data_IF_881771346762
#
_entry.id   IF_881771346762
#
_cell.length_a   1.000
_cell.length_b   1.000
_cell.length_c   1.000
_cell.angle_alpha   90.00
_cell.angle_beta   90.00
_cell.angle_gamma   90.00
#
_symmetry.space_group_name_H-M   'P 1'
#
loop_
_entity.id
_entity.type
_entity.pdbx_description
1 polymer ?
#
# COMPACT_ATOMS: atom_id res chain seq x y z
N UNK A 1 25.39 -9.12 3.27
CA UNK A 1 23.72 -9.96 3.55
C UNK A 1 23.97 -11.08 3.80
N UNK A 2 25.25 -11.53 2.73
CA UNK A 2 25.13 -13.49 2.90
C UNK A 2 25.89 -13.90 4.08
N UNK A 3 27.07 -13.36 4.69
CA UNK A 3 27.72 -13.61 6.15
C UNK A 3 26.63 -13.00 7.61
N UNK A 4 25.55 -12.19 7.42
CA UNK A 4 24.91 -12.15 8.03
C UNK A 4 23.71 -12.73 8.40
N UNK A 5 22.83 -13.26 6.83
CA UNK A 5 22.36 -14.63 6.78
C UNK A 5 22.70 -15.72 7.25
N UNK A 6 24.07 -15.95 7.09
CA UNK A 6 24.67 -17.45 7.81
C UNK A 6 25.09 -17.19 8.93
N UNK A 7 25.02 -16.46 9.75
CA UNK A 7 25.49 -15.99 11.04
C UNK A 7 24.47 -15.89 11.71
N UNK A 8 23.19 -15.36 11.40
CA UNK A 8 21.91 -15.42 12.50
C UNK A 8 21.09 -16.91 11.31
N UNK A 9 21.77 -17.85 11.54
CA UNK A 9 21.29 -19.23 11.01
C UNK A 9 20.02 -19.15 9.95
N UNK A 10 20.33 -18.89 8.87
CA UNK A 10 18.88 -18.34 7.93
C UNK A 10 17.68 -17.56 8.58
N UNK A 11 18.03 -16.39 9.62
CA UNK A 11 16.53 -15.93 10.25
C UNK A 11 16.31 -14.87 9.19
N UNK A 12 15.33 -15.14 8.62
CA UNK A 12 15.17 -13.59 7.37
C UNK A 12 14.85 -12.65 7.67
N UNK A 13 13.94 -12.43 9.24
CA UNK A 13 13.59 -11.08 10.12
C UNK A 13 14.52 -10.91 10.42
N UNK A 14 15.69 -11.17 10.91
CA UNK A 14 17.35 -10.10 11.15
C UNK A 14 17.73 -10.16 9.91
N UNK A 15 17.83 -10.61 8.68
CA UNK A 15 17.91 -10.30 7.68
C UNK A 15 17.06 -8.50 6.91
N UNK A 16 15.86 -8.77 6.77
CA UNK A 16 14.78 -7.76 6.75
C UNK A 16 15.27 -6.56 7.88
N UNK A 17 15.39 -6.74 9.22
CA UNK A 17 15.70 -5.79 9.82
C UNK A 17 16.99 -4.81 9.38
N UNK A 18 18.36 -5.90 9.50
CA UNK A 18 19.68 -5.21 8.48
C UNK A 18 18.97 -4.15 7.25
N UNK A 19 17.98 -4.49 6.31
CA UNK A 19 18.25 -4.19 5.16
C UNK A 19 17.24 -2.80 5.53
N UNK A 20 16.10 -2.92 5.94
CA UNK A 20 15.29 -1.42 6.51
C UNK A 20 15.76 -0.94 7.34
N UNK A 21 16.74 -0.87 8.14
CA UNK A 21 17.67 -0.34 9.20
C UNK A 21 18.72 0.40 8.45
N UNK A 22 19.43 0.21 7.01
CA UNK A 22 20.46 0.64 6.55
C UNK A 22 20.07 1.72 5.93
N UNK A 23 21.12 2.58 5.96
CA UNK A 23 21.11 4.01 5.09
C UNK A 23 21.05 4.28 4.07
N UNK A 24 21.03 3.16 3.11
CA UNK A 24 20.65 3.02 1.64
C UNK A 24 19.17 3.30 1.64
N UNK A 25 18.59 2.23 2.31
CA UNK A 25 16.83 1.74 2.24
C UNK A 25 16.20 3.19 2.98
N UNK A 26 16.70 3.90 4.21
CA UNK A 26 16.20 5.14 5.00
C UNK A 26 16.39 6.36 4.03
N UNK A 27 17.20 6.48 3.19
CA UNK A 27 17.17 7.58 1.97
C UNK A 27 16.20 8.21 1.61
N UNK A 28 15.18 10.09 1.80
CA UNK A 28 14.43 10.22 1.53
C UNK A 28 14.30 10.19 -0.05
N UNK A 29 13.15 10.30 -0.71
CA UNK A 29 12.86 10.60 -1.77
C UNK A 29 13.48 11.72 -2.79
N UNK A 30 13.58 12.52 -1.98
CA UNK A 30 14.39 14.36 -2.06
C UNK A 30 15.85 14.06 -2.40
N UNK A 31 16.13 14.31 -3.55
CA UNK A 31 17.53 14.20 -4.36
C UNK A 31 17.99 15.29 -3.85
N UNK A 32 19.19 14.96 -2.84
CA UNK A 32 20.13 16.10 -2.46
C UNK A 32 20.69 17.19 -4.01
N UNK A 33 21.05 16.39 -5.03
CA UNK A 33 21.33 16.96 -6.34
C UNK A 33 20.81 16.69 -7.28
N UNK A 34 20.42 17.50 -8.30
CA UNK A 34 19.51 17.69 -9.37
C UNK A 34 19.78 17.03 -10.25
N UNK A 35 21.20 16.03 -10.02
CA UNK A 35 21.94 15.54 -11.27
C UNK A 35 21.17 13.92 -11.28
N UNK A 36 20.74 13.52 -13.11
CA UNK A 36 20.21 12.25 -12.95
C UNK A 36 21.02 11.02 -12.22
N UNK A 37 21.94 11.00 -12.18
CA UNK A 37 23.12 9.81 -11.74
C UNK A 37 22.38 9.65 -9.89
N UNK A 38 21.71 10.43 -9.43
CA UNK A 38 22.03 10.22 -7.85
C UNK A 38 20.66 9.11 -7.70
N UNK A 39 19.90 8.09 -8.64
CA UNK A 39 19.11 7.29 -8.77
C UNK A 39 20.24 6.02 -8.89
N UNK A 40 21.03 6.35 -9.82
CA UNK A 40 21.66 5.07 -10.37
C UNK A 40 22.92 4.90 -8.96
N UNK A 41 22.97 6.32 -7.92
CA UNK A 41 23.83 5.62 -7.32
C UNK A 41 23.20 5.81 -5.66
N UNK A 42 21.91 5.40 -5.73
CA UNK A 42 21.06 5.16 -4.63
C UNK A 42 21.27 6.44 -3.59
N UNK A 43 21.58 7.51 -3.85
CA UNK A 43 22.11 8.78 -3.61
C UNK A 43 20.19 8.97 -2.93
N UNK A 44 19.35 8.19 -3.38
CA UNK A 44 17.69 8.76 -3.37
C UNK A 44 17.12 7.21 -3.55
N UNK A 45 15.77 7.68 -2.75
CA UNK A 45 14.51 6.33 -2.44
C UNK A 45 13.82 6.72 -3.63
N UNK A 46 14.24 5.81 -5.21
CA UNK A 46 13.26 6.06 -5.82
C UNK A 46 12.18 5.81 -5.27
N UNK A 47 10.88 6.97 -6.18
CA UNK A 47 9.27 6.79 -5.92
C UNK A 47 9.33 5.62 -6.82
N UNK A 48 7.98 4.86 -6.29
CA UNK A 48 7.52 3.55 -6.73
C UNK A 48 6.17 3.88 -6.41
N UNK A 49 5.19 3.71 -7.81
CA UNK A 49 3.44 2.78 -7.57
C UNK A 49 3.25 2.32 -6.61
N UNK A 50 2.41 1.82 -5.75
CA UNK A 50 2.00 1.02 -5.25
C UNK A 50 1.28 -0.17 -5.79
N UNK A 51 1.62 -1.41 -6.27
CA UNK A 51 1.11 -2.83 -6.85
C UNK A 51 -0.57 -2.43 -6.47
N UNK A 52 -1.67 -3.08 -6.99
CA UNK A 52 -2.79 -2.98 -6.83
C UNK A 52 -3.29 -4.05 -5.51
N UNK A 53 -2.54 -4.79 -5.22
CA UNK A 53 -2.39 -5.72 -3.78
C UNK A 53 -2.28 -5.09 -2.97
N UNK A 54 -1.29 -4.41 -3.13
CA UNK A 54 -1.01 -3.58 -1.57
C UNK A 54 -1.37 -2.46 -1.26
N UNK A 55 -2.21 -1.96 -2.22
CA UNK A 55 -2.60 -0.37 -1.89
C UNK A 55 -3.88 -0.93 -1.46
N UNK A 56 -4.51 -1.57 -1.99
CA UNK A 56 -6.22 -1.98 -1.31
C UNK A 56 -5.82 -2.68 -0.03
N UNK A 57 -4.86 -3.54 0.20
CA UNK A 57 -4.56 -3.98 1.19
C UNK A 57 -4.24 -3.16 2.60
N UNK A 58 -3.77 -1.84 1.97
CA UNK A 58 -3.01 -0.94 2.82
C UNK A 58 -4.54 0.38 3.03
N UNK A 59 -5.36 0.26 1.91
CA UNK A 59 -6.58 0.93 2.45
C UNK A 59 -7.40 0.01 3.28
N UNK A 60 -7.60 -1.16 2.95
CA UNK A 60 -8.41 -1.89 4.09
C UNK A 60 -7.55 -1.85 5.58
N UNK A 61 -6.84 -2.28 5.99
CA UNK A 61 -5.71 -1.95 6.90
C UNK A 61 -5.96 -0.43 7.59
N UNK A 62 -6.15 0.66 6.66
CA UNK A 62 -6.20 2.13 7.36
C UNK A 62 -7.77 2.49 7.84
N UNK A 63 -8.61 1.75 6.94
CA UNK A 63 -9.87 2.09 7.27
C UNK A 63 -10.61 0.86 7.96
N UNK A 64 -9.98 -0.31 8.23
CA UNK A 64 -10.55 -1.33 9.22
C UNK A 64 -11.46 -2.01 8.58
N UNK A 65 -11.82 -2.11 7.01
CA UNK A 65 -12.61 -2.96 6.23
C UNK A 65 -11.71 -3.88 6.19
N UNK A 66 -12.96 -4.82 4.86
CA UNK A 66 -11.77 -5.49 3.99
C UNK A 66 -12.63 -5.46 2.44
N UNK A 67 -11.88 -6.22 1.59
CA UNK A 67 -11.93 -6.08 0.08
C UNK A 67 -12.71 -7.60 -0.24
N UNK A 68 -14.04 -7.57 -0.99
CA UNK A 68 -14.51 -8.38 -1.60
C UNK A 68 -13.94 -9.18 -3.30
N UNK A 69 -14.15 -10.32 -3.30
CA UNK A 69 -13.19 -10.73 -4.11
C UNK A 69 -14.37 -11.47 -4.87
N UNK A 70 -14.17 -11.82 -6.11
CA UNK A 70 -14.70 -12.75 -7.03
C UNK A 70 -13.82 -13.68 -7.77
N UNK A 71 -13.97 -15.08 -7.89
CA UNK A 71 -13.59 -16.12 -8.75
C UNK A 71 -14.52 -16.44 -9.82
N UNK A 72 -13.77 -16.81 -11.00
CA UNK A 72 -14.69 -17.75 -12.18
C UNK A 72 -14.92 -19.08 -11.87
N UNK A 73 -13.74 -19.92 -10.84
CA UNK A 73 -13.80 -21.15 -10.41
C UNK A 73 -15.38 -20.80 -8.92
N UNK A 74 -15.79 -22.19 -9.05
CA UNK A 74 -17.18 -21.21 -8.15
C UNK A 74 -16.91 -22.17 -7.01
N UNK A 75 -17.56 -22.00 -6.31
CA UNK A 75 -17.33 -23.48 -4.73
C UNK A 75 -17.61 -24.35 -4.86
N UNK A 76 -17.39 -25.32 -4.57
CA UNK A 76 -16.62 -25.34 -3.47
C UNK A 76 -15.00 -25.78 -3.63
N UNK A 77 -14.53 -25.26 -5.16
CA UNK A 77 -13.22 -25.60 -5.82
C UNK A 77 -12.82 -24.64 -5.68
N UNK A 78 -12.98 -23.32 -5.08
CA UNK A 78 -12.64 -21.87 -4.45
C UNK A 78 -13.29 -22.07 -3.42
N UNK A 79 -12.62 -21.46 -2.38
CA UNK A 79 -12.96 -21.32 -1.29
C UNK A 79 -11.89 -19.71 -0.99
N UNK A 80 -12.86 -18.76 -0.91
CA UNK A 80 -12.28 -17.47 0.20
C UNK A 80 -12.32 -17.28 1.24
N UNK A 81 -11.25 -17.01 2.31
CA UNK A 81 -11.91 -16.61 4.09
C UNK A 81 -11.91 -14.87 3.64
N UNK A 82 -13.43 -14.93 4.63
CA UNK A 82 -13.74 -13.23 4.38
C UNK A 82 -12.63 -12.59 5.11
N UNK A 83 -11.63 -12.93 5.60
CA UNK A 83 -10.25 -12.15 6.24
C UNK A 83 -9.34 -11.94 5.21
N UNK A 84 -9.58 -12.55 3.73
CA UNK A 84 -8.64 -13.16 2.88
C UNK A 84 -7.62 -11.38 2.00
N UNK A 85 -6.31 -11.18 2.07
CA UNK A 85 -5.72 -10.04 1.78
C UNK A 85 -5.47 -10.38 0.74
N UNK A 86 -5.31 -9.63 -0.38
CA UNK A 86 -4.76 -8.93 -1.49
C UNK A 86 -3.95 -9.85 -1.84
N UNK A 87 -2.79 -9.58 -1.28
CA UNK A 87 -1.51 -9.63 -1.37
C UNK A 87 -1.41 -11.48 -1.50
N UNK A 88 -2.26 -12.09 -1.13
CA UNK A 88 -1.71 -13.64 -0.42
C UNK A 88 -3.00 -14.12 -1.08
N UNK A 89 -3.90 -13.73 -2.57
CA UNK A 89 -4.57 -14.54 -3.63
C UNK A 89 -3.70 -15.58 -4.17
N UNK A 90 -3.96 -16.47 -4.31
CA UNK A 90 -3.68 -17.91 -5.04
C UNK A 90 -2.95 -17.46 -6.41
N UNK A 91 -3.97 -16.75 -7.10
CA UNK A 91 -4.03 -16.38 -8.60
C UNK A 91 -4.66 -15.34 -9.00
N UNK A 92 -4.49 -14.94 -10.11
CA UNK A 92 -5.27 -13.83 -11.03
C UNK A 92 -7.15 -14.28 -11.48
N UNK A 93 -7.58 -15.54 -11.12
CA UNK A 93 -8.29 -16.57 -11.63
C UNK A 93 -9.61 -15.62 -10.01
N UNK A 94 -8.60 -14.97 -8.94
CA UNK A 94 -9.62 -14.21 -7.50
C UNK A 94 -9.45 -12.79 -7.89
N UNK A 95 -10.39 -12.08 -8.59
CA UNK A 95 -9.91 -10.83 -8.06
C UNK A 95 -11.50 -9.87 -7.87
N UNK A 96 -10.73 -8.84 -8.09
CA UNK A 96 -12.07 -7.54 -7.42
C UNK A 96 -11.31 -6.01 -8.91
N UNK A 97 -12.49 -5.59 -8.83
CA UNK A 97 -13.09 -4.52 -9.98
C UNK A 97 -11.59 -3.38 -9.36
N UNK A 98 -11.16 -3.10 -8.24
CA UNK A 98 -10.16 -2.68 -8.17
C UNK A 98 -8.51 -3.06 -8.47
N UNK A 99 -8.39 -4.18 -8.46
CA UNK A 99 -7.64 -5.19 -8.62
C UNK A 99 -7.41 -5.06 -10.16
N UNK A 100 -7.99 -5.47 -10.92
CA UNK A 100 -8.62 -5.02 -12.49
C UNK A 100 -7.85 -3.36 -12.68
N UNK A 101 -8.81 -2.47 -12.10
CA UNK A 101 -8.30 -0.89 -12.81
C UNK A 101 -6.99 -0.45 -12.24
N UNK A 102 -6.31 -1.53 -11.58
CA UNK A 102 -5.15 -0.84 -10.85
C UNK A 102 -4.00 -1.51 -11.32
N UNK A 103 -4.30 -2.17 -12.01
CA UNK A 103 -2.93 -3.31 -13.17
C UNK A 103 -2.61 -4.60 -12.80
N UNK A 104 -3.59 -4.97 -12.03
CA UNK A 104 -3.31 -6.57 -11.38
C UNK A 104 -3.06 -7.61 -12.78
N UNK A 105 -2.02 -8.15 -12.65
CA UNK A 105 -2.17 -9.06 -13.83
C UNK A 105 -3.70 -9.96 -14.07
N UNK A 106 -3.97 -9.76 -15.41
CA UNK A 106 -5.30 -10.68 -15.77
C UNK A 106 -4.87 -11.97 -15.36
N UNK A 107 -3.86 -12.39 -16.05
CA UNK A 107 -3.33 -14.06 -16.00
C UNK A 107 -3.06 -15.01 -15.05
N UNK A 108 -3.41 -15.88 -15.17
CA UNK A 108 -3.28 -16.99 -14.00
C UNK A 108 -1.99 -17.28 -13.40
N UNK A 109 -0.85 -17.28 -14.22
CA UNK A 109 0.25 -16.86 -14.07
C UNK A 109 1.06 -15.58 -13.68
N UNK A 110 0.58 -14.45 -13.25
CA UNK A 110 0.80 -13.69 -12.14
C UNK A 110 2.05 -13.02 -12.94
N UNK A 111 2.52 -13.31 -14.04
CA UNK A 111 3.63 -12.56 -14.55
C UNK A 111 3.54 -11.27 -14.00
N UNK A 112 4.68 -10.72 -13.58
CA UNK A 112 5.48 -9.05 -13.55
C UNK A 112 5.34 -8.43 -15.05
N UNK A 113 5.27 -8.66 -15.79
CA UNK A 113 5.51 -8.59 -16.99
C UNK A 113 3.99 -7.80 -17.59
N UNK A 114 3.27 -8.75 -17.40
CA UNK A 114 1.52 -8.50 -17.25
C UNK A 114 0.87 -7.55 -16.64
N UNK A 115 1.59 -6.71 -15.30
CA UNK A 115 1.30 -5.78 -14.52
C UNK A 115 1.25 -4.25 -15.34
N UNK A 116 0.36 -3.54 -15.09
CA UNK A 116 0.19 -2.17 -15.94
C UNK A 116 0.85 -1.37 -14.77
N UNK A 117 2.03 -0.15 -14.79
CA UNK A 117 2.85 0.74 -13.91
C UNK A 117 2.31 1.93 -14.94
N UNK A 118 1.53 1.87 -15.59
CA UNK A 118 1.34 3.47 -15.83
C UNK A 118 -0.47 3.81 -15.14
N UNK A 119 -0.14 5.41 -14.92
CA UNK A 119 -1.06 5.65 -14.04
C UNK A 119 -2.26 5.92 -15.25
N UNK A 120 -3.11 5.90 -14.66
CA UNK A 120 -4.42 6.37 -15.82
C UNK A 120 -5.42 7.16 -14.83
N UNK A 121 -5.89 8.12 -16.15
CA UNK A 121 -7.38 8.97 -15.50
C UNK A 121 -8.27 8.76 -14.39
N UNK A 122 -8.43 7.16 -15.05
CA UNK A 122 -9.62 6.39 -14.74
C UNK A 122 -8.99 5.42 -13.18
N UNK A 123 -7.96 5.27 -12.57
CA UNK A 123 -7.52 5.32 -11.20
C UNK A 123 -7.38 6.58 -10.58
N UNK A 124 -6.67 7.59 -10.77
CA UNK A 124 -6.92 8.72 -10.01
C UNK A 124 -8.81 9.17 -9.83
N UNK A 125 -9.47 9.07 -10.76
CA UNK A 125 -11.00 9.54 -10.84
C UNK A 125 -11.62 8.49 -10.11
N UNK A 126 -11.04 7.20 -9.67
CA UNK A 126 -11.38 6.00 -8.63
C UNK A 126 -10.90 6.82 -7.13
N UNK A 127 -9.94 7.00 -7.15
CA UNK A 127 -9.64 7.17 -5.59
C UNK A 127 -9.86 8.40 -5.44
N UNK A 128 -10.60 9.39 -6.14
CA UNK A 128 -10.87 10.91 -5.57
C UNK A 128 -12.05 10.29 -4.98
N UNK A 129 -13.34 10.09 -6.24
CA UNK A 129 -14.83 10.15 -6.52
C UNK A 129 -15.72 8.85 -6.31
N UNK A 130 -14.79 7.57 -6.24
CA UNK A 130 -15.55 6.14 -5.95
C UNK A 130 -16.53 6.18 -5.04
N UNK A 131 -17.76 5.57 -4.69
CA UNK A 131 -17.93 4.86 -4.06
C UNK A 131 -17.60 3.74 -3.30
N UNK A 132 -16.63 3.34 -3.94
CA UNK A 132 -15.62 2.27 -3.04
C UNK A 132 -14.87 2.89 -2.11
N UNK A 133 -13.67 3.75 -2.22
CA UNK A 133 -13.03 4.60 -1.64
C UNK A 133 -14.04 5.44 -0.43
N UNK A 134 -15.15 5.87 -0.88
CA UNK A 134 -15.81 6.84 0.10
C UNK A 134 -16.38 5.77 1.36
N UNK A 135 -17.26 5.09 0.72
CA UNK A 135 -17.64 3.33 1.70
C UNK A 135 -16.43 3.01 2.63
N UNK A 136 -15.33 3.28 2.22
CA UNK A 136 -14.12 2.62 3.29
C UNK A 136 -13.58 3.84 4.22
N UNK A 137 -14.11 5.16 3.46
CA UNK A 137 -13.66 6.53 4.81
C UNK A 137 -15.04 6.00 5.62
N UNK A 138 -16.14 6.55 4.77
CA UNK A 138 -17.47 6.85 5.57
C UNK A 138 -17.56 5.57 6.83
N UNK A 139 -17.59 4.49 6.41
CA UNK A 139 -18.04 3.34 7.04
C UNK A 139 -17.36 2.37 8.16
N UNK A 140 -15.84 2.90 7.61
CA UNK A 140 -14.60 2.14 8.06
C UNK A 140 -14.31 2.40 9.26
N UNK A 141 -14.28 1.01 10.32
CA UNK A 141 -14.76 1.14 11.90
C UNK A 141 -13.68 1.81 12.46
N UNK A 142 -12.65 2.07 11.75
CA UNK A 142 -11.39 2.83 12.78
C UNK A 142 -11.30 4.15 11.97
N UNK A 143 -11.76 4.49 10.68
CA UNK A 143 -12.01 6.03 10.45
C UNK A 143 -12.87 6.80 11.41
N UNK A 144 -14.16 6.20 11.89
CA UNK A 144 -15.12 6.69 12.67
C UNK A 144 -14.50 7.42 13.51
N UNK A 145 -14.13 6.78 14.43
CA UNK A 145 -13.69 7.77 15.53
C UNK A 145 -12.17 8.73 15.34
N UNK A 146 -11.73 8.90 14.50
CA UNK A 146 -10.88 9.86 13.51
C UNK A 146 -12.06 11.07 12.66
N UNK A 147 -12.91 11.01 12.35
CA UNK A 147 -13.53 11.66 11.76
C UNK A 147 -14.94 12.67 12.62
N UNK A 148 -14.83 11.96 13.92
CA UNK A 148 -15.44 12.39 14.84
C UNK A 148 -14.44 13.31 15.77
N UNK A 149 -13.10 12.86 15.76
CA UNK A 149 -12.36 13.64 17.03
C UNK A 149 -11.99 14.51 15.74
N UNK A 150 -12.34 14.65 14.48
CA UNK A 150 -11.32 16.19 14.03
C UNK A 150 -12.70 17.15 13.86
N UNK A 151 -14.03 16.86 14.50
CA UNK A 151 -14.68 18.00 14.74
C UNK A 151 -14.12 18.93 16.32
N UNK A 152 -14.08 17.91 17.68
CA UNK A 152 -13.44 18.49 18.58
C UNK A 152 -11.80 18.68 18.56
N UNK A 153 -11.21 17.89 18.44
CA UNK A 153 -9.78 17.96 18.25
C UNK A 153 -9.02 17.77 16.91
N UNK A 154 -8.94 18.80 16.21
CA UNK A 154 -8.40 18.96 14.74
C UNK A 154 -7.38 18.10 14.54
N UNK A 155 -6.15 19.22 15.91
CA UNK A 155 -4.53 18.72 15.72
C UNK A 155 -4.51 17.38 15.67
N UNK A 156 -4.75 16.70 16.93
CA UNK A 156 -4.70 14.73 17.23
C UNK A 156 -5.30 14.31 16.18
N UNK A 157 -6.47 14.11 15.68
CA UNK A 157 -6.84 14.03 14.38
C UNK A 157 -5.95 14.12 13.19
N UNK A 158 -5.25 14.90 12.88
CA UNK A 158 -4.56 15.14 11.87
C UNK A 158 -3.86 14.27 11.99
N UNK A 159 -2.72 14.54 13.92
CA UNK A 159 -1.62 14.31 13.83
C UNK A 159 -1.96 12.15 13.42
N UNK A 160 -2.57 11.97 14.21
CA UNK A 160 -3.14 10.04 13.98
C UNK A 160 -3.34 9.92 12.53
N UNK A 161 -4.28 10.43 11.53
CA UNK A 161 -4.30 10.46 10.02
C UNK A 161 -2.98 10.30 9.29
N UNK A 162 -1.85 11.34 9.42
CA UNK A 162 -0.62 11.19 9.32
C UNK A 162 0.13 9.82 9.68
N UNK A 163 -0.05 9.93 10.81
CA UNK A 163 1.07 8.36 11.54
C UNK A 163 0.08 7.15 10.47
N UNK A 164 -1.02 6.80 10.62
CA UNK A 164 -1.37 5.84 10.38
C UNK A 164 -1.44 5.47 8.74
N UNK A 165 -1.36 7.15 7.88
CA UNK A 165 -1.27 6.45 6.39
C UNK A 165 0.15 6.81 6.14
N UNK A 166 1.08 7.79 6.76
CA UNK A 166 1.99 8.08 6.10
C UNK A 166 3.54 7.72 6.65
N UNK A 167 3.26 6.85 8.38
CA UNK A 167 3.99 6.88 9.62
C UNK A 167 5.10 7.82 9.31
N UNK A 168 4.53 8.89 9.81
CA UNK A 168 5.15 10.31 10.16
C UNK A 168 4.60 11.38 10.66
N UNK A 169 5.12 12.27 11.34
CA UNK A 169 4.22 14.07 12.18
C UNK A 169 4.10 14.42 10.95
N UNK A 170 2.59 15.36 10.76
CA UNK A 170 2.72 16.20 9.98
C UNK A 170 3.89 17.69 9.97
N UNK A 171 4.14 18.28 9.11
CA UNK A 171 5.09 19.86 9.28
C UNK A 171 3.66 20.52 9.97
N UNK A 172 4.52 21.40 9.94
CA UNK A 172 3.58 22.86 10.52
C UNK A 172 3.06 23.68 9.45
N UNK A 173 3.14 23.48 7.81
CA UNK A 173 2.67 24.36 6.71
C UNK A 173 1.53 23.14 6.43
N UNK A 174 1.51 21.70 6.43
CA UNK A 174 0.14 20.92 6.75
C UNK A 174 -0.59 20.72 7.67
N UNK A 175 -0.59 21.50 9.03
CA UNK A 175 -1.24 22.12 9.91
C UNK A 175 -1.87 22.98 9.46
N UNK A 176 -1.58 23.60 8.73
CA UNK A 176 -2.19 25.12 8.44
C UNK A 176 -3.56 24.89 7.26
N UNK A 177 -3.36 23.87 6.44
CA UNK A 177 -4.22 23.80 5.58
C UNK A 177 -5.66 22.57 5.96
#
# INVERSE_FOLDING_TARGET
LEHELVAARYDLKHLFRLILNSTTYQRSHISPTEDSQGEENFACYPLRRLEAEVLIDALCQISGTREQYSSIIPEPYTFMPEDQRSVALADASITSPFLEKFGRSSRDTGLESDRSDRTTAAQRLHLLNSSHIRQKIEGGPKMQPLIHWSREKNEEAVTELYLTILSRFPTEEEFEI
#
